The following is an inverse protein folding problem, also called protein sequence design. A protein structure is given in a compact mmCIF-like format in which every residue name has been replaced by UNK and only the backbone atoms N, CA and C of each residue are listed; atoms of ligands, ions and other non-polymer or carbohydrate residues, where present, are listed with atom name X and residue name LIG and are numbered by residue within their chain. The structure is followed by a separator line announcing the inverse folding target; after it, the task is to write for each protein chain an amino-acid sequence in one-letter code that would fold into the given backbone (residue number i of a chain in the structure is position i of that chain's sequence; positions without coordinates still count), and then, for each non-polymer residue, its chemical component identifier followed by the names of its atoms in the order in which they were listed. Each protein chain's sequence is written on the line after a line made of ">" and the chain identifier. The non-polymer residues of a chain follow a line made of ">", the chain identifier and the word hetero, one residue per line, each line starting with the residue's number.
data_IF_517746525664
#
_entry.id   IF_517746525664
#
_cell.length_a   1.000
_cell.length_b   1.000
_cell.length_c   1.000
_cell.angle_alpha   90.00
_cell.angle_beta   90.00
_cell.angle_gamma   90.00
#
_symmetry.space_group_name_H-M   'P 1'
#
loop_
_entity.id
_entity.type
_entity.pdbx_description
1 polymer ?
#
# COMPACT_ATOMS: atom_id res chain seq x y z
N UNK A 1 -19.64 41.54 -34.06
CA UNK A 1 -21.13 40.39 -33.97
C UNK A 1 -19.92 38.77 -34.23
N UNK A 2 -19.97 38.33 -32.66
CA UNK A 2 -19.67 36.77 -32.99
C UNK A 2 -20.72 36.01 -31.70
N UNK A 3 -21.36 35.10 -32.57
CA UNK A 3 -21.98 34.22 -32.38
C UNK A 3 -21.59 32.96 -31.77
N UNK A 4 -22.53 32.63 -30.46
CA UNK A 4 -22.88 31.64 -29.83
C UNK A 4 -22.27 30.19 -30.01
N UNK A 5 -21.84 29.39 -28.78
CA UNK A 5 -21.75 28.12 -28.90
C UNK A 5 -22.32 27.55 -27.23
N UNK A 6 -23.81 27.61 -27.09
CA UNK A 6 -24.18 26.79 -25.83
C UNK A 6 -23.64 25.72 -26.00
N UNK A 7 -22.30 24.93 -25.10
CA UNK A 7 -22.33 23.59 -25.17
C UNK A 7 -23.46 22.84 -23.56
N UNK A 8 -23.96 21.79 -24.41
CA UNK A 8 -24.67 20.94 -23.32
C UNK A 8 -24.14 20.38 -22.55
N UNK A 9 -24.02 20.77 -21.33
CA UNK A 9 -23.24 19.50 -20.08
C UNK A 9 -24.26 18.57 -20.07
N UNK A 10 -23.82 17.53 -20.69
CA UNK A 10 -24.11 16.58 -20.21
C UNK A 10 -23.93 15.68 -18.88
N UNK A 11 -25.16 15.70 -17.89
CA UNK A 11 -24.88 14.87 -16.84
C UNK A 11 -24.19 13.44 -17.30
N UNK A 12 -22.90 12.97 -16.93
CA UNK A 12 -22.27 12.02 -16.75
C UNK A 12 -23.16 11.72 -15.09
N UNK A 13 -23.59 10.55 -15.21
CA UNK A 13 -23.84 9.46 -14.47
C UNK A 13 -22.92 8.57 -14.19
N UNK A 14 -22.59 8.81 -13.12
CA UNK A 14 -20.93 8.70 -12.11
C UNK A 14 -21.65 7.07 -12.07
N UNK A 15 -21.73 6.11 -12.83
CA UNK A 15 -21.87 4.61 -12.88
C UNK A 15 -20.84 3.90 -11.92
N UNK A 16 -21.19 3.25 -10.11
CA UNK A 16 -20.82 2.78 -9.89
C UNK A 16 -19.47 3.12 -8.17
N UNK A 17 -20.29 3.46 -6.98
CA UNK A 17 -19.23 3.73 -6.18
C UNK A 17 -19.01 2.15 -5.78
N UNK A 18 -17.94 1.69 -6.10
CA UNK A 18 -17.56 0.27 -5.54
C UNK A 18 -17.57 0.31 -3.96
N UNK A 19 -18.67 -0.17 -3.29
CA UNK A 19 -18.48 0.03 -1.70
C UNK A 19 -17.34 -1.29 -1.06
N UNK A 20 -16.69 -1.49 -1.58
CA UNK A 20 -15.15 -2.41 -1.53
C UNK A 20 -14.53 -3.43 -2.26
N UNK A 21 -13.86 -4.44 -1.79
CA UNK A 21 -13.01 -5.35 -2.95
C UNK A 21 -14.01 -5.82 -3.55
N UNK A 22 -13.40 -6.10 -4.83
CA UNK A 22 -14.23 -6.57 -5.86
C UNK A 22 -13.85 -7.96 -5.69
N UNK A 23 -15.14 -8.89 -6.33
CA UNK A 23 -14.86 -10.46 -6.41
C UNK A 23 -14.02 -10.94 -6.42
N UNK A 24 -12.68 -10.45 -7.24
CA UNK A 24 -11.20 -11.21 -7.59
C UNK A 24 -10.93 -10.96 -6.98
N UNK A 25 -10.34 -9.49 -5.98
CA UNK A 25 -9.19 -9.10 -5.26
C UNK A 25 -9.95 -10.01 -3.69
N UNK A 26 -11.43 -10.33 -3.52
CA UNK A 26 -11.87 -10.74 -2.30
C UNK A 26 -11.45 -12.42 -2.40
N UNK A 27 -11.45 -12.77 -3.48
CA UNK A 27 -10.71 -14.37 -4.07
C UNK A 27 -9.65 -14.47 -3.97
N UNK A 28 -8.41 -13.75 -4.14
CA UNK A 28 -7.13 -13.09 -4.27
C UNK A 28 -7.09 -13.20 -2.87
N UNK A 29 -7.78 -12.76 -1.90
CA UNK A 29 -7.05 -12.43 -0.31
C UNK A 29 -7.48 -13.70 0.74
N UNK A 30 -8.94 -14.36 0.23
CA UNK A 30 -8.96 -15.37 0.11
C UNK A 30 -8.32 -16.72 0.32
N UNK A 31 -8.00 -17.15 -1.04
CA UNK A 31 -7.50 -17.94 -1.88
C UNK A 31 -5.79 -18.16 -1.16
N UNK A 32 -5.07 -19.31 -0.55
CA UNK A 32 -4.17 -19.24 -0.21
C UNK A 32 -4.04 -18.66 1.18
N UNK A 33 -3.61 -20.10 2.17
CA UNK A 33 -3.12 -19.94 3.37
C UNK A 33 -1.57 -19.19 3.39
N UNK A 34 -1.39 -18.49 3.88
CA UNK A 34 0.35 -17.69 3.90
C UNK A 34 0.78 -16.51 2.75
N UNK A 35 1.73 -16.69 1.90
CA UNK A 35 2.35 -16.09 1.02
C UNK A 35 1.33 -16.28 -0.23
N UNK A 36 1.79 -15.10 -1.07
CA UNK A 36 0.56 -14.56 -1.89
C UNK A 36 1.46 -14.95 -3.44
N UNK A 37 0.64 -15.41 -4.52
CA UNK A 37 1.79 -14.76 -6.04
C UNK A 37 2.02 -13.41 -6.00
N UNK A 38 2.91 -13.43 -6.66
CA UNK A 38 3.64 -11.96 -6.84
C UNK A 38 3.16 -12.15 -8.09
N UNK A 39 2.70 -11.30 -8.94
CA UNK A 39 2.80 -10.82 -10.40
C UNK A 39 3.99 -10.36 -10.77
N UNK A 40 4.10 -11.06 -12.12
CA UNK A 40 5.60 -10.81 -12.76
C UNK A 40 5.51 -10.29 -14.28
N UNK A 41 6.56 -9.97 -14.61
CA UNK A 41 6.30 -8.91 -16.24
C UNK A 41 6.31 -9.99 -17.37
N UNK A 42 7.32 -11.05 -16.96
CA UNK A 42 7.13 -12.52 -18.09
C UNK A 42 5.85 -13.05 -18.31
N UNK A 43 4.45 -12.76 -17.32
CA UNK A 43 3.60 -12.65 -18.02
C UNK A 43 2.68 -11.57 -18.22
N UNK A 44 2.13 -12.12 -19.65
CA UNK A 44 1.37 -10.75 -20.01
C UNK A 44 0.10 -10.02 -19.10
N UNK A 45 -0.72 -10.91 -18.95
CA UNK A 45 -1.84 -9.95 -17.88
C UNK A 45 -1.65 -9.46 -16.69
N UNK A 46 -0.29 -9.92 -15.97
CA UNK A 46 0.19 -9.76 -14.79
C UNK A 46 0.61 -8.33 -15.35
N UNK A 47 1.48 -8.43 -16.49
CA UNK A 47 1.95 -6.85 -16.36
C UNK A 47 1.26 -5.57 -16.79
N UNK A 48 0.07 -6.23 -17.57
CA UNK A 48 -0.68 -5.32 -18.03
C UNK A 48 -1.47 -4.82 -16.37
N UNK A 49 -1.78 -5.74 -15.42
CA UNK A 49 -2.31 -5.27 -14.44
C UNK A 49 -1.20 -4.06 -13.17
N UNK A 50 0.20 -4.70 -13.87
CA UNK A 50 1.07 -4.17 -12.58
C UNK A 50 1.01 -2.42 -13.31
N UNK A 51 0.30 -2.26 -14.70
CA UNK A 51 0.74 -0.93 -14.96
C UNK A 51 -0.48 -0.01 -15.27
N UNK A 52 -1.94 -0.87 -13.75
CA UNK A 52 -2.72 -0.21 -13.77
C UNK A 52 -2.38 0.81 -12.47
N UNK A 53 -3.41 1.88 -12.58
CA UNK A 53 -3.36 2.59 -11.12
C UNK A 53 -4.46 2.27 -10.00
N UNK A 54 -3.62 2.06 -9.46
CA UNK A 54 -4.23 1.66 -7.46
C UNK A 54 -5.35 3.02 -6.96
N UNK A 55 -6.75 2.24 -6.92
CA UNK A 55 -7.51 3.39 -6.21
C UNK A 55 -7.68 3.23 -4.41
N UNK A 56 -7.61 4.23 -4.14
CA UNK A 56 -7.49 4.84 -2.86
C UNK A 56 -8.63 3.78 -1.93
N UNK A 57 -8.08 2.87 -0.54
CA UNK A 57 -8.84 2.12 0.57
C UNK A 57 -9.83 3.31 1.17
N UNK A 58 -10.96 2.82 1.44
CA UNK A 58 -11.89 3.63 2.20
C UNK A 58 -11.75 2.94 3.74
N UNK A 59 -12.85 3.60 4.36
CA UNK A 59 -12.76 3.78 5.92
C UNK A 59 -13.38 2.23 5.96
N UNK A 60 -14.30 2.12 5.23
CA UNK A 60 -15.10 0.81 5.22
C UNK A 60 -14.09 -0.23 5.05
N UNK A 61 -13.41 -0.05 4.01
CA UNK A 61 -12.38 -1.57 3.58
C UNK A 61 -11.41 -1.88 4.66
N UNK A 62 -10.88 -1.19 5.26
CA UNK A 62 -9.78 -0.85 6.08
C UNK A 62 -10.54 -1.83 7.67
N UNK A 63 -11.18 -1.57 7.89
CA UNK A 63 -12.30 -1.91 9.19
C UNK A 63 -12.35 -3.51 8.89
N UNK A 64 -12.49 -4.35 7.63
CA UNK A 64 -12.78 -5.34 7.59
C UNK A 64 -11.99 -6.36 8.11
N UNK A 65 -12.24 -7.81 8.32
CA UNK A 65 -11.37 -8.96 8.41
C UNK A 65 -10.23 -8.97 7.31
N UNK A 66 -11.41 -9.00 6.12
CA UNK A 66 -10.19 -9.22 4.73
C UNK A 66 -8.97 -8.22 4.60
N UNK A 67 -9.04 -7.28 4.99
CA UNK A 67 -8.01 -6.10 5.15
C UNK A 67 -7.08 -6.59 6.27
N UNK A 68 -7.08 -7.12 7.10
CA UNK A 68 -6.63 -7.24 7.80
C UNK A 68 -5.69 -8.90 7.44
N UNK A 69 -6.40 -9.95 6.92
CA UNK A 69 -5.98 -11.04 5.86
C UNK A 69 -5.06 -10.31 4.98
N UNK A 70 -5.54 -9.44 4.26
CA UNK A 70 -4.34 -8.91 3.27
C UNK A 70 -3.21 -8.54 3.09
N UNK A 71 -2.89 -7.69 4.24
CA UNK A 71 -2.30 -6.92 5.10
C UNK A 71 -0.84 -8.23 5.45
N UNK A 72 -1.98 -9.71 6.71
CA UNK A 72 -0.72 -10.94 6.59
C UNK A 72 -0.87 -11.34 5.52
N UNK A 73 -1.08 -11.52 4.74
CA UNK A 73 -0.65 -11.66 3.90
C UNK A 73 0.53 -11.72 2.84
N UNK A 74 0.10 -9.72 2.31
CA UNK A 74 1.45 -9.46 1.79
C UNK A 74 2.80 -9.14 2.77
N UNK A 75 2.57 -9.09 4.04
CA UNK A 75 3.80 -9.69 5.00
C UNK A 75 4.26 -10.56 4.87
N UNK A 76 3.57 -12.13 4.86
CA UNK A 76 4.29 -13.05 4.72
C UNK A 76 5.11 -13.17 3.25
N UNK A 77 4.38 -12.74 2.51
CA UNK A 77 4.95 -12.74 0.62
C UNK A 77 6.25 -11.93 1.11
N UNK A 78 6.77 -11.05 1.24
CA UNK A 78 7.55 -9.85 1.19
C UNK A 78 8.90 -10.51 2.38
N UNK A 79 8.35 -11.34 3.27
CA UNK A 79 9.28 -11.74 4.11
C UNK A 79 9.65 -13.54 3.64
N UNK A 80 9.36 -13.83 2.85
CA UNK A 80 9.00 -15.26 2.21
C UNK A 80 10.95 -15.25 2.20
N UNK A 81 11.32 -16.60 2.79
CA UNK A 81 12.89 -16.74 2.41
C UNK A 81 13.26 -17.10 1.43
N UNK A 82 12.61 -17.60 0.54
CA UNK A 82 13.24 -18.07 -1.27
C UNK A 82 13.52 -16.81 -2.01
N UNK A 83 12.62 -15.75 -1.57
CA UNK A 83 12.81 -14.10 -2.82
C UNK A 83 12.84 -12.91 -1.40
N UNK A 84 13.32 -12.64 -0.81
CA UNK A 84 12.79 -11.84 0.24
C UNK A 84 13.02 -10.07 -0.16
N UNK A 85 12.25 -9.56 -0.10
CA UNK A 85 12.24 -7.81 -0.25
C UNK A 85 12.35 -7.13 1.17
N UNK A 86 12.22 -5.85 0.64
CA UNK A 86 12.84 -5.00 1.63
C UNK A 86 11.41 -3.88 1.67
N UNK A 87 10.29 -4.27 0.49
CA UNK A 87 8.79 -3.87 0.63
C UNK A 87 8.05 -4.16 -0.36
N UNK A 88 6.68 -4.04 -0.47
CA UNK A 88 5.69 -4.61 -1.18
C UNK A 88 4.76 -3.76 -1.39
N UNK A 89 4.10 -3.45 -2.45
CA UNK A 89 2.36 -2.87 -3.09
C UNK A 89 1.72 -3.85 -3.40
N UNK A 90 0.15 -3.63 -2.94
CA UNK A 90 -1.07 -4.55 -3.28
C UNK A 90 -0.86 -4.49 -4.30
N UNK A 91 -0.87 -3.87 -5.54
CA UNK A 91 -0.85 -4.13 -6.66
C UNK A 91 -0.11 -5.34 -7.39
N UNK A 92 1.42 -5.62 -6.59
CA UNK A 92 2.03 -7.21 -6.79
C UNK A 92 1.87 -8.00 -6.15
N UNK A 93 0.35 -8.63 -6.08
CA UNK A 93 -0.39 -9.58 -5.31
C UNK A 93 -1.48 -9.54 -6.08
N UNK A 94 -2.15 -8.67 -7.17
CA UNK A 94 -3.29 -8.89 -8.04
C UNK A 94 -4.23 -7.78 -6.88
N UNK A 95 -4.22 -7.44 -6.29
CA UNK A 95 -5.14 -6.13 -5.21
C UNK A 95 -4.54 -5.09 -5.68
N UNK A 96 -5.87 -4.21 -6.41
CA UNK A 96 -5.68 -2.79 -7.08
C UNK A 96 -6.06 -2.06 -5.50
N UNK A 97 -5.14 -1.70 -4.74
CA UNK A 97 -5.39 -0.49 -3.80
C UNK A 97 -4.08 -0.11 -3.41
N UNK A 98 -4.51 1.25 -2.83
CA UNK A 98 -3.64 2.13 -2.71
C UNK A 98 -3.11 1.73 -0.82
N UNK A 99 -2.15 0.64 -1.02
CA UNK A 99 -1.25 -0.14 0.30
C UNK A 99 -0.13 -0.77 -0.03
N UNK A 100 0.88 -0.13 1.08
CA UNK A 100 2.25 -0.81 0.81
C UNK A 100 2.76 -1.21 2.34
N UNK A 101 3.32 -2.12 2.02
CA UNK A 101 4.25 -2.56 3.35
C UNK A 101 5.83 -1.87 3.26
N UNK A 102 6.62 -1.71 3.87
CA UNK A 102 7.89 -0.43 3.87
C UNK A 102 8.55 -1.44 5.21
N UNK A 103 9.35 -1.68 4.88
CA UNK A 103 11.10 -1.48 5.63
C UNK A 103 11.45 -0.77 6.52
N UNK A 104 11.33 -0.14 7.49
CA UNK A 104 11.96 0.91 7.92
C UNK A 104 12.94 1.12 8.83
N UNK A 105 14.46 0.86 7.86
CA UNK A 105 15.77 1.18 8.18
C UNK A 105 16.24 2.06 8.95
N UNK A 106 15.36 3.35 8.76
CA UNK A 106 15.32 4.49 9.49
C UNK A 106 14.85 4.51 10.86
N UNK A 107 14.26 3.19 11.04
CA UNK A 107 14.26 2.95 13.02
C UNK A 107 14.30 2.28 13.23
N UNK A 108 14.69 2.01 14.72
CA UNK A 108 15.29 1.18 15.68
C UNK A 108 14.24 -0.32 16.05
N UNK A 109 15.39 -1.34 15.32
CA UNK A 109 14.80 -2.80 14.64
C UNK A 109 14.43 -2.68 13.44
N UNK A 110 14.18 -1.85 12.59
CA UNK A 110 13.82 -1.86 11.33
C UNK A 110 12.47 -2.49 10.89
N UNK A 111 11.24 -1.97 11.66
CA UNK A 111 10.04 -2.88 11.58
C UNK A 111 9.48 -3.10 10.44
N UNK A 112 8.64 -3.75 10.03
CA UNK A 112 7.62 -3.89 8.48
C UNK A 112 6.41 -2.73 8.86
N UNK A 113 5.99 -1.64 8.38
CA UNK A 113 4.97 -1.04 8.75
C UNK A 113 4.17 -0.63 7.10
N UNK A 114 2.88 -0.66 7.26
CA UNK A 114 2.11 -0.67 6.47
C UNK A 114 1.31 1.03 6.02
N UNK A 115 1.50 1.52 4.77
CA UNK A 115 1.09 2.67 4.41
C UNK A 115 -0.05 2.95 3.88
N UNK A 116 -1.65 3.42 4.16
CA UNK A 116 -2.40 3.49 3.63
C UNK A 116 -2.25 4.74 2.64
N UNK A 117 -3.51 4.65 1.33
CA UNK A 117 -3.09 5.58 0.18
C UNK A 117 -2.41 6.66 0.48
N UNK A 118 -0.93 6.07 0.55
CA UNK A 118 0.34 6.87 0.54
C UNK A 118 0.43 7.22 -0.81
N UNK A 119 1.37 8.87 -0.94
CA UNK A 119 1.79 9.97 -1.69
C UNK A 119 2.98 10.90 -0.84
N UNK A 120 3.79 10.81 -1.97
CA UNK A 120 4.51 11.84 -1.97
C UNK A 120 3.93 13.17 -2.25
N UNK A 121 4.06 14.01 -1.34
CA UNK A 121 3.91 15.30 -1.55
C UNK A 121 4.91 16.58 -1.36
N UNK A 122 6.05 15.97 -0.98
CA UNK A 122 7.34 16.99 -1.70
C UNK A 122 8.54 15.91 -1.89
N UNK A 123 9.49 16.38 -2.46
CA UNK A 123 10.95 15.60 -2.70
C UNK A 123 12.01 16.28 -3.00
N UNK A 124 13.32 16.10 -2.94
CA UNK A 124 14.20 17.12 -2.46
C UNK A 124 14.71 16.82 -4.11
N UNK A 125 15.69 18.12 -4.37
CA UNK A 125 16.54 18.52 -5.42
C UNK A 125 17.55 17.18 -5.44
N UNK A 126 18.00 16.80 -4.56
CA UNK A 126 19.15 16.25 -3.78
C UNK A 126 18.85 14.71 -4.60
N UNK A 127 19.37 13.72 -5.01
CA UNK A 127 19.43 12.56 -5.66
C UNK A 127 20.47 11.33 -5.14
N UNK A 128 19.87 10.42 -4.96
CA UNK A 128 21.18 9.20 -4.95
C UNK A 128 20.89 8.30 -6.46
N UNK A 129 22.25 8.02 -7.19
CA UNK A 129 21.64 6.71 -7.59
C UNK A 129 22.23 5.47 -7.17
N UNK A 130 21.57 4.26 -7.15
CA UNK A 130 21.30 3.49 -6.71
C UNK A 130 20.82 1.79 -7.11
N UNK A 131 21.02 0.81 -6.99
CA UNK A 131 20.97 -0.12 -7.66
C UNK A 131 19.44 -0.60 -6.76
N UNK A 132 18.51 -0.90 -7.90
CA UNK A 132 17.11 -1.49 -7.38
C UNK A 132 16.65 -2.47 -8.53
N UNK A 133 16.12 -3.85 -7.81
CA UNK A 133 15.42 -4.61 -7.86
C UNK A 133 13.82 -4.45 -7.63
N UNK A 134 13.15 -5.61 -8.30
CA UNK A 134 11.79 -5.85 -8.14
C UNK A 134 11.47 -7.27 -7.91
N UNK A 135 10.77 -7.82 -6.83
CA UNK A 135 9.98 -8.94 -6.52
C UNK A 135 9.00 -9.26 -8.46
N UNK A 136 8.64 -8.17 -8.72
CA UNK A 136 7.96 -7.94 -10.04
C UNK A 136 8.35 -8.56 -11.57
N UNK A 137 9.83 -8.39 -11.42
CA UNK A 137 10.85 -8.23 -12.38
C UNK A 137 11.92 -9.42 -12.61
N UNK A 138 11.40 -10.27 -12.78
CA UNK A 138 12.65 -10.93 -12.52
C UNK A 138 14.16 -11.15 -13.70
N UNK A 139 14.96 -11.21 -12.60
CA UNK A 139 16.57 -11.43 -13.24
C UNK A 139 16.85 -10.05 -13.93
N UNK A 140 16.58 -8.90 -13.33
CA UNK A 140 16.98 -7.40 -13.43
C UNK A 140 17.00 -6.49 -12.42
N UNK A 141 18.45 -6.05 -12.42
CA UNK A 141 18.40 -4.84 -11.37
C UNK A 141 19.15 -3.75 -12.66
N UNK A 142 18.88 -2.31 -12.09
CA UNK A 142 19.00 -1.30 -12.25
C UNK A 142 19.38 -0.15 -11.86
N UNK A 143 20.20 0.65 -12.07
CA UNK A 143 20.96 1.60 -11.48
C UNK A 143 19.44 2.89 -11.77
N UNK A 144 18.98 3.67 -11.01
CA UNK A 144 18.15 4.66 -10.86
C UNK A 144 18.11 5.90 -9.45
N UNK A 145 18.10 6.78 -10.38
CA UNK A 145 18.30 8.03 -9.45
C UNK A 145 16.84 7.96 -8.50
N UNK A 146 16.95 8.65 -7.05
CA UNK A 146 15.67 8.60 -6.44
C UNK A 146 16.21 9.88 -5.23
N UNK A 147 15.03 10.13 -5.26
CA UNK A 147 15.12 11.91 -4.08
C UNK A 147 15.92 11.24 -2.52
N UNK A 148 16.40 11.89 -2.12
CA UNK A 148 17.10 11.60 -1.20
C UNK A 148 16.29 11.64 0.01
N UNK A 149 15.67 12.97 0.09
CA UNK A 149 14.20 13.01 0.97
C UNK A 149 13.34 13.07 0.31
N UNK A 150 12.08 12.22 1.22
CA UNK A 150 10.56 12.94 0.33
C UNK A 150 9.62 13.17 1.83
N UNK A 151 8.88 13.80 1.82
CA UNK A 151 7.18 13.87 2.63
C UNK A 151 6.45 13.36 2.12
N UNK A 152 6.10 11.82 2.50
CA UNK A 152 4.88 11.03 2.83
C UNK A 152 3.92 11.83 3.32
N UNK A 153 2.73 11.48 2.38
CA UNK A 153 1.27 12.02 3.10
C UNK A 153 0.61 10.27 3.25
N UNK A 154 -0.13 10.62 3.91
CA UNK A 154 -0.60 8.94 3.79
C UNK A 154 -2.25 8.94 5.50
N UNK A 155 -2.36 7.96 5.00
CA UNK A 155 -3.93 7.12 6.24
C UNK A 155 -3.14 6.69 7.47
N UNK A 156 -3.13 6.99 8.62
CA UNK A 156 -2.78 5.98 9.46
C UNK A 156 -3.60 4.83 9.75
N UNK A 157 -2.89 3.90 10.29
CA UNK A 157 -3.55 2.40 10.75
C UNK A 157 -4.57 2.94 11.79
N UNK A 158 -5.78 1.91 11.72
CA UNK A 158 -6.37 1.75 13.29
C UNK A 158 -5.82 0.83 14.36
N UNK A 159 -5.48 2.15 15.11
CA UNK A 159 -4.99 2.21 16.60
C UNK A 159 -6.62 1.54 17.62
N UNK A 160 -6.36 0.01 18.00
CA UNK A 160 -7.17 -0.39 18.61
C UNK A 160 -7.09 0.00 20.13
N UNK A 161 -7.38 0.91 20.54
CA UNK A 161 -7.83 1.42 21.88
C UNK A 161 -9.12 0.15 22.84
N UNK A 162 -8.14 -0.28 24.08
CA UNK A 162 -9.09 -1.63 25.09
C UNK A 162 -9.85 -0.54 25.92
N UNK A 163 -10.99 -0.35 25.97
CA UNK A 163 -11.69 0.19 26.80
C UNK A 163 -12.22 -0.90 28.02
N UNK A 164 -11.72 -0.94 29.28
CA UNK A 164 -12.39 -1.76 30.33
C UNK A 164 -13.63 -1.19 30.25
N UNK A 165 -14.63 -1.64 30.22
CA UNK A 165 -16.43 -1.96 30.64
C UNK A 165 -16.61 -2.10 31.79
N UNK A 166 -16.54 -3.25 32.12
CA UNK A 166 -17.07 -3.97 33.85
C UNK A 166 -16.03 -4.78 34.19
N UNK A 167 -15.79 -5.22 35.64
CA UNK A 167 -15.07 -5.52 36.48
C UNK A 167 -15.96 -6.02 37.02
N UNK A 168 -16.05 -7.57 37.08
CA UNK A 168 -17.28 -8.52 38.07
C UNK A 168 -16.00 -9.27 38.72
N UNK A 169 -16.69 -9.63 40.33
CA UNK A 169 -15.62 -10.23 41.06
C UNK A 169 -16.70 -11.49 41.03
N UNK A 170 -15.81 -12.94 41.35
CA UNK A 170 -16.71 -13.85 41.18
C UNK A 170 -15.85 -14.58 41.71
N UNK A 171 -16.26 -15.45 43.23
CA UNK A 171 -14.85 -16.13 43.94
C UNK A 171 -14.29 -16.69 44.00
N UNK A 172 -13.21 -15.50 44.56
CA UNK A 172 -11.42 -15.02 44.00
C UNK A 172 -11.19 -15.06 43.14
N UNK A 173 -12.13 -14.86 41.91
CA UNK A 173 -11.61 -14.51 40.36
C UNK A 173 -12.06 -12.84 39.77
N UNK A 174 -11.42 -12.53 39.11
CA UNK A 174 -11.67 -11.69 38.00
C UNK A 174 -12.32 -11.62 36.99
N UNK A 175 -13.76 -11.18 36.32
CA UNK A 175 -13.99 -11.21 35.26
C UNK A 175 -13.67 -9.66 34.47
N UNK A 176 -13.30 -9.44 33.25
CA UNK A 176 -12.91 -8.59 32.60
C UNK A 176 -13.82 -8.29 31.44
N UNK A 177 -14.55 -7.62 31.01
CA UNK A 177 -15.26 -6.94 30.30
C UNK A 177 -14.23 -6.03 29.13
N UNK A 178 -13.79 -6.18 28.19
CA UNK A 178 -13.09 -5.65 27.63
C UNK A 178 -13.75 -5.13 25.90
N UNK A 179 -14.18 -3.73 26.03
CA UNK A 179 -14.57 -3.47 24.31
C UNK A 179 -13.35 -3.01 23.52
N UNK A 180 -13.30 -3.63 22.62
CA UNK A 180 -11.76 -2.74 21.73
C UNK A 180 -12.51 -2.23 20.78
N UNK A 181 -12.33 -0.58 20.69
CA UNK A 181 -12.65 0.05 19.43
C UNK A 181 -11.39 0.07 18.84
N UNK A 182 -11.38 0.35 17.35
CA UNK A 182 -10.88 0.82 16.23
C UNK A 182 -11.09 2.13 16.25
N UNK A 183 -10.06 3.17 16.20
CA UNK A 183 -10.39 4.28 15.97
C UNK A 183 -8.92 4.85 15.41
N UNK A 184 -9.23 5.43 13.82
CA UNK A 184 -8.42 6.10 13.04
C UNK A 184 -9.13 7.36 12.84
N UNK A 185 -8.84 8.96 12.64
CA UNK A 185 -9.55 10.17 12.12
C UNK A 185 -9.60 10.18 11.33
N UNK A 186 -9.25 9.46 10.14
CA UNK A 186 -8.98 9.00 8.90
C UNK A 186 -8.73 10.65 8.38
N UNK A 187 -7.74 11.07 9.13
CA UNK A 187 -6.98 12.32 8.40
C UNK A 187 -5.68 12.01 8.62
N UNK A 188 -5.54 12.35 7.34
CA UNK A 188 -3.72 11.90 6.90
C UNK A 188 -2.62 12.83 8.10
N UNK A 189 -1.61 12.17 7.84
CA UNK A 189 -0.23 12.01 8.48
C UNK A 189 0.90 12.75 7.65
N UNK A 190 1.55 13.70 7.42
CA UNK A 190 2.72 13.75 6.93
C UNK A 190 4.30 12.87 7.30
N UNK A 191 4.73 12.20 6.83
CA UNK A 191 6.33 12.00 7.71
C UNK A 191 7.36 12.16 6.56
N UNK A 192 8.43 12.76 7.01
CA UNK A 192 9.94 12.92 6.64
C UNK A 192 10.56 11.41 6.71
N UNK A 193 10.95 11.10 5.15
CA UNK A 193 11.89 9.95 5.19
C UNK A 193 13.02 10.01 4.15
N UNK A 194 13.95 9.21 4.72
CA UNK A 194 15.30 10.16 3.97
C UNK A 194 16.20 8.76 4.04
N UNK A 195 17.04 8.55 2.94
CA UNK A 195 18.19 7.63 2.84
C UNK A 195 17.35 6.70 1.95
N UNK A 196 18.22 5.35 2.00
CA UNK A 196 17.73 4.20 1.34
C UNK A 196 16.10 3.90 1.86
N UNK A 197 15.64 3.77 3.06
CA UNK A 197 14.15 4.18 3.04
C UNK A 197 13.29 4.74 2.40
N UNK A 198 13.69 6.06 2.16
CA UNK A 198 13.22 7.11 0.87
C UNK A 198 13.32 6.57 -0.42
N UNK A 199 14.24 5.87 -0.53
CA UNK A 199 14.11 4.97 -1.96
C UNK A 199 13.52 3.74 -2.08
N UNK A 200 13.25 3.09 -0.71
CA UNK A 200 11.92 2.34 -1.45
C UNK A 200 10.28 2.54 -0.93
N UNK A 201 10.10 3.36 -0.13
CA UNK A 201 9.02 4.04 -0.71
C UNK A 201 8.49 4.91 -1.73
N UNK A 202 9.65 5.45 -2.27
CA UNK A 202 9.76 5.68 -4.07
C UNK A 202 9.06 4.76 -4.90
N UNK A 203 9.99 3.57 -4.71
CA UNK A 203 9.80 2.29 -5.63
C UNK A 203 8.61 2.01 -5.00
N UNK A 204 7.93 1.74 -3.57
CA UNK A 204 6.39 1.27 -3.53
C UNK A 204 5.16 2.26 -4.14
N UNK A 205 5.61 3.17 -3.63
CA UNK A 205 4.59 4.30 -4.49
C UNK A 205 4.46 4.39 -5.78
N UNK A 206 5.83 4.15 -6.77
CA UNK A 206 5.46 3.36 -7.99
C UNK A 206 4.57 2.71 -8.45
N UNK A 207 4.55 1.55 -7.88
CA UNK A 207 3.95 0.64 -7.91
C UNK A 207 2.32 0.73 -8.22
N UNK A 208 2.12 1.51 -6.82
CA UNK A 208 0.38 2.22 -6.83
C UNK A 208 -0.15 2.81 -7.94
N UNK A 209 1.29 3.74 -8.88
CA UNK A 209 0.76 4.86 -9.90
C UNK A 209 0.65 4.03 -11.39
N UNK A 210 1.52 2.70 -11.47
CA UNK A 210 1.63 1.93 -12.51
C UNK A 210 3.38 1.44 -13.13
N UNK A 211 4.08 2.08 -12.32
CA UNK A 211 5.19 2.46 -12.29
C UNK A 211 6.01 1.20 -12.40
N UNK A 212 7.07 0.94 -13.10
CA UNK A 212 8.21 -0.01 -12.71
C UNK A 212 9.08 0.78 -12.40
N UNK A 213 10.60 0.28 -11.81
CA UNK A 213 11.82 0.83 -11.65
C UNK A 213 12.26 0.81 -13.28
N UNK A 214 12.11 -0.01 -14.09
CA UNK A 214 12.31 -0.18 -15.45
C UNK A 214 12.25 1.08 -16.16
N UNK A 215 11.32 1.48 -15.84
CA UNK A 215 11.05 3.00 -16.54
C UNK A 215 11.50 4.21 -16.11
N UNK A 216 12.19 4.32 -15.65
CA UNK A 216 13.32 4.90 -14.29
C UNK A 216 14.63 4.65 -14.36
N UNK A 217 15.04 3.18 -15.18
CA UNK A 217 16.50 3.05 -14.95
C UNK A 217 17.50 3.75 -16.23
N UNK A 218 18.60 3.92 -15.55
CA UNK A 218 19.53 5.02 -16.78
C UNK A 218 19.62 3.89 -18.01
N UNK A 219 19.32 4.50 -19.25
CA UNK A 219 19.63 3.60 -20.26
C UNK A 219 20.89 3.56 -20.99
N UNK A 220 21.53 2.34 -20.95
CA UNK A 220 23.47 2.72 -21.43
C UNK A 220 23.46 3.17 -23.02
#
# INVERSE_FOLDING_TARGET
>A
MLKYWLGIVGLFVWGGCSTGFTPQEVKVIKEGGGIMRVWKTDNREDSLFLRQQAIELTPGEIRTELFQVLKQRMLATVNDSADPGVGIAAPQVGISRRLIAVQRYDKPGAPFEFYINPGIVAASEEQSLGKEGCLSVPDVVGEVWRSNEIVVRYIPELTSIKRMLSREKTDSTFKFEVKVEYRNTWEPVCDTIRGFTAVIFQHEIDHLNGILFTDKMIKE
#
